data_IF_088634455196
#
_entry.id   IF_088634455196
#
_cell.length_a   1.000
_cell.length_b   1.000
_cell.length_c   1.000
_cell.angle_alpha   90.00
_cell.angle_beta   90.00
_cell.angle_gamma   90.00
#
_symmetry.space_group_name_H-M   'P 1'
#
loop_
_entity.id
_entity.type
_entity.pdbx_description
1 polymer ?
#
# COMPACT_ATOMS: atom_id res chain seq x y z
N UNK A 1 96.72 -3.84 6.43
CA UNK A 1 95.43 -3.76 5.86
C UNK A 1 95.49 -4.91 4.75
N UNK A 2 94.47 -5.99 5.28
CA UNK A 2 94.26 -6.78 3.98
C UNK A 2 92.87 -6.61 3.18
N UNK A 3 92.78 -5.91 1.64
CA UNK A 3 91.79 -5.97 1.09
C UNK A 3 90.84 -6.83 1.12
N UNK A 4 89.67 -7.41 1.84
CA UNK A 4 88.87 -8.48 0.87
C UNK A 4 88.53 -8.57 -0.43
N UNK A 5 89.08 -8.97 -1.14
CA UNK A 5 88.53 -9.22 -3.06
C UNK A 5 87.02 -9.44 -2.80
N UNK A 6 86.08 -8.91 -2.79
CA UNK A 6 84.91 -9.32 -2.53
C UNK A 6 84.13 -9.39 -4.09
N UNK A 7 84.25 -10.92 -3.98
CA UNK A 7 83.83 -11.68 -5.62
C UNK A 7 82.78 -11.15 -5.79
N UNK A 8 82.25 -9.95 -6.70
CA UNK A 8 81.16 -9.94 -7.00
C UNK A 8 80.45 -11.48 -7.89
N UNK A 9 80.04 -12.59 -6.88
CA UNK A 9 79.44 -13.55 -7.83
C UNK A 9 78.21 -12.78 -8.93
N UNK A 10 78.59 -12.68 -10.32
CA UNK A 10 77.63 -12.59 -11.31
C UNK A 10 76.54 -13.13 -11.05
N UNK A 11 75.41 -12.92 -10.93
CA UNK A 11 74.06 -13.94 -10.94
C UNK A 11 73.82 -14.27 -12.74
N UNK A 12 74.05 -15.67 -12.57
CA UNK A 12 73.64 -16.09 -13.88
C UNK A 12 72.22 -15.68 -14.53
N UNK A 13 71.93 -15.15 -15.74
CA UNK A 13 71.55 -14.36 -16.18
C UNK A 13 69.81 -15.30 -15.94
N UNK A 14 70.20 -16.81 -15.99
CA UNK A 14 69.05 -17.63 -15.70
C UNK A 14 67.91 -17.56 -14.52
N UNK A 15 68.86 -17.29 -13.52
CA UNK A 15 68.78 -16.65 -12.15
C UNK A 15 67.96 -15.33 -11.96
N UNK A 16 68.52 -14.30 -13.12
CA UNK A 16 67.61 -12.91 -12.98
C UNK A 16 66.44 -13.31 -13.77
N UNK A 17 66.44 -14.22 -14.93
CA UNK A 17 65.06 -14.32 -15.49
C UNK A 17 64.22 -14.91 -14.34
N UNK A 18 64.15 -15.90 -13.49
CA UNK A 18 63.96 -16.68 -12.26
C UNK A 18 63.27 -15.26 -11.37
N UNK A 19 63.84 -14.51 -10.88
CA UNK A 19 63.45 -13.81 -9.86
C UNK A 19 62.42 -12.70 -10.60
N UNK A 20 62.87 -12.48 -11.67
CA UNK A 20 62.00 -11.16 -12.63
C UNK A 20 60.65 -12.09 -12.82
N UNK A 21 60.34 -13.62 -13.19
CA UNK A 21 59.26 -13.81 -13.17
C UNK A 21 58.62 -14.00 -11.84
N UNK A 22 58.99 -14.22 -10.87
CA UNK A 22 58.59 -14.43 -9.08
C UNK A 22 57.84 -13.15 -8.78
N UNK A 23 59.13 -11.84 -9.17
CA UNK A 23 58.79 -10.63 -8.88
C UNK A 23 57.24 -10.20 -9.38
N UNK A 24 57.55 -10.42 -11.22
CA UNK A 24 55.86 -10.40 -11.47
C UNK A 24 54.73 -10.72 -11.22
N UNK A 25 54.89 -12.48 -10.80
CA UNK A 25 53.68 -13.55 -9.97
C UNK A 25 53.54 -12.60 -8.84
N UNK A 26 54.06 -12.08 -7.90
CA UNK A 26 53.77 -12.00 -6.78
C UNK A 26 53.33 -10.68 -6.77
N UNK A 27 53.46 -9.78 -7.95
CA UNK A 27 52.87 -7.96 -8.09
C UNK A 27 51.52 -8.40 -8.15
N UNK A 28 51.74 -9.67 -9.43
CA UNK A 28 50.36 -10.03 -9.81
C UNK A 28 49.34 -10.30 -8.60
N UNK A 29 49.46 -11.20 -7.82
CA UNK A 29 48.95 -12.33 -6.65
C UNK A 29 48.73 -10.62 -5.90
N UNK A 30 49.39 -9.89 -5.50
CA UNK A 30 49.18 -8.06 -4.84
C UNK A 30 48.46 -7.71 -5.55
N UNK A 31 48.12 -7.32 -6.46
CA UNK A 31 47.56 -6.86 -7.31
C UNK A 31 46.02 -7.23 -7.10
N UNK A 32 45.70 -8.70 -7.47
CA UNK A 32 44.43 -9.38 -7.03
C UNK A 32 44.11 -9.46 -5.33
N UNK A 33 44.76 -9.44 -4.49
CA UNK A 33 44.29 -9.51 -3.37
C UNK A 33 44.23 -8.03 -2.88
N UNK A 34 44.84 -7.52 -3.58
CA UNK A 34 44.07 -5.95 -3.11
C UNK A 34 42.88 -5.96 -3.24
N UNK A 35 42.65 -6.03 -4.48
CA UNK A 35 40.96 -6.12 -4.92
C UNK A 35 40.18 -6.10 -4.27
N UNK A 36 40.25 -7.38 -2.87
CA UNK A 36 39.32 -8.01 -2.23
C UNK A 36 39.40 -7.09 -0.81
N UNK A 37 40.48 -6.08 -0.84
CA UNK A 37 40.67 -5.07 1.00
C UNK A 37 39.73 -3.85 0.32
N UNK A 38 38.49 -3.99 1.12
CA UNK A 38 38.07 -2.62 1.34
C UNK A 38 38.63 -1.09 1.54
N UNK A 39 38.41 -0.58 0.27
CA UNK A 39 39.12 0.84 0.22
C UNK A 39 38.07 1.94 0.92
N UNK A 40 38.98 2.85 1.41
CA UNK A 40 37.55 4.24 1.95
C UNK A 40 38.64 5.49 1.94
N UNK A 41 37.75 6.56 1.29
CA UNK A 41 38.84 7.89 1.34
C UNK A 41 37.87 9.19 1.07
N UNK A 42 38.58 9.84 1.09
CA UNK A 42 37.67 11.16 1.31
C UNK A 42 36.98 11.97 -0.11
N UNK A 43 37.78 11.67 -0.74
CA UNK A 43 37.60 12.03 -2.46
C UNK A 43 37.13 11.44 -3.08
N UNK A 44 36.13 9.51 -2.68
CA UNK A 44 35.24 8.94 -3.41
C UNK A 44 33.90 9.52 -2.83
N UNK A 45 33.79 10.11 -1.63
CA UNK A 45 32.80 10.85 -1.16
C UNK A 45 32.68 12.46 -1.73
N UNK A 46 33.55 13.36 -2.04
CA UNK A 46 33.27 14.17 -2.66
C UNK A 46 33.04 13.92 -3.94
N UNK A 47 33.77 12.86 -4.62
CA UNK A 47 33.46 12.95 -6.21
C UNK A 47 31.63 12.04 -6.47
N UNK A 48 31.25 11.17 -5.15
CA UNK A 48 29.96 11.12 -5.38
C UNK A 48 29.00 12.18 -4.54
N UNK A 49 28.84 12.93 -4.41
CA UNK A 49 28.17 14.05 -3.80
C UNK A 49 28.29 14.87 -5.12
N UNK A 50 29.42 15.23 -5.49
CA UNK A 50 29.55 16.17 -7.09
C UNK A 50 28.45 15.44 -8.16
N UNK A 51 28.28 14.14 -8.05
CA UNK A 51 27.81 13.29 -9.35
C UNK A 51 26.35 13.35 -9.23
N UNK A 52 25.94 13.18 -7.44
CA UNK A 52 24.87 13.00 -7.48
C UNK A 52 23.83 14.47 -7.25
N UNK A 53 24.67 15.55 -7.28
CA UNK A 53 24.18 16.66 -7.21
C UNK A 53 23.94 17.19 -8.32
N UNK A 54 25.11 16.91 -9.46
CA UNK A 54 25.06 17.18 -11.09
C UNK A 54 23.66 16.47 -11.59
N UNK A 55 23.75 15.60 -11.28
CA UNK A 55 22.51 13.87 -11.62
C UNK A 55 21.14 14.77 -11.26
N UNK A 56 20.95 15.17 -10.61
CA UNK A 56 19.79 16.95 -10.49
C UNK A 56 19.44 16.46 -8.75
N UNK A 57 19.94 15.64 -7.55
CA UNK A 57 19.60 16.10 -6.14
C UNK A 57 20.17 17.26 -6.36
N UNK A 58 19.06 17.98 -5.14
CA UNK A 58 19.13 19.66 -4.96
C UNK A 58 20.26 19.77 -3.82
N UNK A 59 20.38 18.72 -2.97
CA UNK A 59 21.23 18.98 -2.05
C UNK A 59 21.47 17.56 -1.82
N UNK A 60 22.76 16.89 -1.25
CA UNK A 60 23.11 15.81 -1.58
C UNK A 60 24.45 15.50 0.03
N UNK A 61 24.53 14.43 0.84
CA UNK A 61 25.17 14.01 1.84
C UNK A 61 25.49 12.98 1.53
N UNK A 62 26.98 11.95 1.98
CA UNK A 62 27.47 11.01 1.99
C UNK A 62 28.14 10.71 3.08
N UNK A 63 27.98 9.97 4.38
CA UNK A 63 29.18 10.09 5.10
C UNK A 63 30.96 9.97 4.47
N UNK A 64 30.25 7.95 4.11
CA UNK A 64 31.72 7.16 3.80
C UNK A 64 31.59 6.41 2.37
N UNK A 65 32.16 6.27 1.80
CA UNK A 65 32.32 5.31 0.57
C UNK A 65 33.85 4.57 0.65
N UNK A 66 33.08 3.22 0.46
CA UNK A 66 33.81 2.52 0.77
C UNK A 66 34.03 1.25 -0.56
N UNK A 67 34.78 1.19 -0.97
CA UNK A 67 34.95 0.43 -2.55
C UNK A 67 35.71 -1.07 -2.26
N UNK A 68 35.31 -2.36 -2.75
CA UNK A 68 35.97 -3.20 -2.82
C UNK A 68 36.02 -3.90 -4.70
N UNK A 69 37.05 -3.04 -5.06
CA UNK A 69 37.31 -3.24 -6.85
C UNK A 69 36.75 -4.87 -7.06
N UNK A 70 37.13 -6.04 -6.68
CA UNK A 70 36.72 -7.44 -7.25
C UNK A 70 34.86 -7.15 -6.68
N UNK A 71 34.66 -6.79 -6.23
CA UNK A 71 32.90 -7.41 -5.51
C UNK A 71 32.01 -6.27 -5.05
N UNK A 72 32.14 -4.95 -5.01
CA UNK A 72 31.70 -3.69 -4.18
C UNK A 72 31.81 -2.49 -4.03
N UNK A 73 30.96 -1.77 -4.27
CA UNK A 73 30.49 -0.14 -3.72
C UNK A 73 29.68 -0.05 -3.03
N UNK A 74 30.23 0.34 -1.91
CA UNK A 74 29.05 0.40 -0.47
C UNK A 74 29.17 2.24 -0.10
N UNK A 75 28.17 2.72 -0.36
CA UNK A 75 27.64 4.26 0.47
C UNK A 75 26.91 4.18 1.86
N UNK A 76 27.72 4.73 2.42
CA UNK A 76 26.79 4.90 4.36
C UNK A 76 26.50 6.68 3.92
N UNK A 77 25.15 6.54 4.90
CA UNK A 77 24.62 7.39 5.19
C UNK A 77 24.26 8.25 4.32
N UNK A 78 23.52 8.28 3.05
CA UNK A 78 23.32 8.82 2.28
C UNK A 78 22.04 9.75 2.29
N UNK A 79 21.99 10.87 2.52
CA UNK A 79 20.99 11.90 2.68
C UNK A 79 20.88 12.66 1.43
N UNK A 80 19.97 12.16 0.45
CA UNK A 80 19.38 12.95 -0.92
C UNK A 80 18.23 13.86 -1.13
N UNK A 81 18.04 15.18 -1.37
CA UNK A 81 16.48 15.70 -1.51
C UNK A 81 16.56 15.98 -2.77
N UNK A 82 15.44 15.64 -3.73
CA UNK A 82 15.09 15.67 -4.83
C UNK A 82 13.64 17.19 -4.78
N UNK A 83 13.96 18.00 -5.96
CA UNK A 83 12.53 19.22 -6.25
C UNK A 83 12.39 18.58 -7.40
N UNK A 84 10.92 18.49 -7.80
CA UNK A 84 10.17 18.43 -9.19
C UNK A 84 9.26 18.85 -9.24
N UNK A 85 8.60 19.68 -9.91
CA UNK A 85 7.40 19.92 -10.24
C UNK A 85 6.64 20.04 -8.68
N UNK A 86 7.19 20.77 -8.00
CA UNK A 86 6.37 21.01 -6.60
C UNK A 86 6.11 19.73 -5.58
N UNK A 87 7.10 18.54 -6.27
CA UNK A 87 6.93 17.44 -5.11
C UNK A 87 8.26 17.35 -4.96
N UNK A 88 8.51 17.64 -3.63
CA UNK A 88 10.34 17.11 -2.75
C UNK A 88 10.32 15.74 -2.48
N UNK A 89 11.22 15.07 -2.85
CA UNK A 89 11.51 13.92 -2.00
C UNK A 89 12.78 13.61 -1.23
N UNK A 90 12.89 13.65 -0.20
CA UNK A 90 13.65 12.79 0.71
C UNK A 90 14.08 11.71 1.09
N UNK A 91 15.26 11.51 1.10
CA UNK A 91 15.36 9.92 1.07
C UNK A 91 16.83 9.80 2.23
N UNK A 92 16.68 9.16 3.01
CA UNK A 92 17.80 8.80 3.96
C UNK A 92 18.16 7.76 3.76
N UNK A 93 19.20 6.81 3.63
CA UNK A 93 19.73 5.71 3.67
C UNK A 93 20.91 4.71 4.52
N UNK A 94 20.88 4.18 5.23
CA UNK A 94 21.84 3.61 6.41
C UNK A 94 22.95 3.32 5.39
N UNK A 95 22.94 2.65 4.52
CA UNK A 95 23.72 1.34 3.33
C UNK A 95 22.99 1.47 2.44
N UNK A 96 23.60 2.18 1.01
CA UNK A 96 23.58 1.54 -0.02
C UNK A 96 24.87 0.57 -0.92
N UNK A 97 24.42 -0.73 -1.10
CA UNK A 97 25.80 -1.95 -1.18
C UNK A 97 25.13 -1.73 -2.78
N UNK A 98 26.04 -1.88 -3.84
CA UNK A 98 26.06 -1.72 -5.30
C UNK A 98 26.97 -3.30 -5.30
N UNK A 99 26.57 -4.31 -5.50
CA UNK A 99 27.47 -5.33 -5.88
C UNK A 99 28.30 -5.56 -7.47
N UNK A 100 29.35 -5.00 -7.81
CA UNK A 100 29.73 -5.32 -9.09
C UNK A 100 31.69 -5.24 -8.99
N UNK A 101 31.66 -6.25 -10.31
CA UNK A 101 33.17 -6.05 -10.45
C UNK A 101 33.72 -4.92 -11.35
N UNK A 102 34.38 -3.87 -10.57
CA UNK A 102 34.65 -3.06 -10.76
C UNK A 102 35.85 -2.84 -12.32
N UNK A 103 36.54 -3.63 -11.86
CA UNK A 103 37.66 -3.96 -13.05
C UNK A 103 37.15 -4.48 -14.43
N UNK A 104 35.86 -5.30 -14.31
CA UNK A 104 35.13 -5.60 -15.38
C UNK A 104 34.74 -4.39 -16.47
N UNK A 105 33.85 -3.25 -15.23
CA UNK A 105 32.94 -2.10 -15.75
C UNK A 105 34.38 -1.28 -16.02
N UNK A 106 35.94 -0.79 -15.23
CA UNK A 106 37.09 -0.09 -16.08
C UNK A 106 37.21 -0.58 -17.22
N UNK A 107 37.43 -1.52 -17.39
CA UNK A 107 37.89 -2.45 -18.91
C UNK A 107 36.67 -1.76 -20.34
N UNK A 108 35.72 -1.48 -19.84
CA UNK A 108 34.59 -1.55 -20.79
C UNK A 108 34.11 0.06 -20.36
N UNK A 109 35.20 0.98 -19.69
CA UNK A 109 34.48 2.13 -19.22
C UNK A 109 34.30 3.21 -20.73
N UNK A 110 34.77 2.85 -21.62
CA UNK A 110 33.98 3.95 -22.70
C UNK A 110 32.70 3.31 -23.25
N UNK A 111 32.39 1.64 -22.97
CA UNK A 111 30.82 1.52 -23.88
C UNK A 111 29.84 2.21 -22.21
N UNK A 112 30.43 1.70 -20.84
CA UNK A 112 29.60 1.94 -19.66
C UNK A 112 29.32 3.62 -19.69
N UNK A 113 30.08 4.43 -20.24
CA UNK A 113 30.30 5.83 -20.12
C UNK A 113 28.96 6.48 -21.16
N UNK A 114 28.96 5.69 -22.34
CA UNK A 114 27.81 5.83 -22.98
C UNK A 114 26.55 5.40 -22.85
N UNK A 115 26.74 4.56 -22.38
CA UNK A 115 25.08 4.02 -21.86
C UNK A 115 25.07 4.46 -20.46
N UNK A 116 25.79 5.40 -19.63
CA UNK A 116 25.64 5.58 -18.48
C UNK A 116 25.21 7.29 -18.55
N UNK A 117 25.82 8.11 -20.23
CA UNK A 117 25.11 9.17 -20.11
C UNK A 117 23.74 8.86 -20.58
N UNK A 118 23.28 7.99 -21.59
CA UNK A 118 21.91 7.93 -21.74
C UNK A 118 21.16 7.54 -20.79
N UNK A 119 21.26 6.44 -20.07
CA UNK A 119 20.39 6.33 -19.10
C UNK A 119 19.97 7.49 -17.98
N UNK A 120 21.29 8.34 -17.91
CA UNK A 120 21.28 9.16 -16.96
C UNK A 120 20.27 10.86 -17.46
N UNK A 121 20.06 10.97 -18.68
CA UNK A 121 19.22 12.18 -19.44
C UNK A 121 17.99 11.29 -19.04
N UNK A 122 18.13 10.12 -19.40
CA UNK A 122 16.45 9.56 -19.36
C UNK A 122 15.79 9.22 -18.33
N UNK A 123 16.73 8.70 -17.17
CA UNK A 123 16.27 8.68 -15.67
C UNK A 123 15.47 10.18 -15.26
N UNK A 124 16.37 10.95 -15.31
CA UNK A 124 16.28 12.21 -14.55
C UNK A 124 14.59 12.78 -15.00
N UNK A 125 14.37 12.68 -16.55
CA UNK A 125 12.78 12.92 -17.34
C UNK A 125 11.77 12.27 -16.90
N UNK A 126 12.40 11.12 -16.70
CA UNK A 126 11.09 10.00 -17.16
C UNK A 126 10.91 8.95 -15.27
N UNK A 127 11.93 9.24 -14.72
CA UNK A 127 11.09 8.40 -13.15
C UNK A 127 10.08 8.39 -12.63
N UNK A 128 9.60 10.02 -12.59
CA UNK A 128 8.81 10.38 -12.49
C UNK A 128 7.35 10.13 -13.27
N UNK A 129 7.70 10.21 -14.47
CA UNK A 129 6.58 10.65 -15.40
C UNK A 129 6.08 8.78 -16.10
N UNK A 130 7.37 8.30 -16.13
CA UNK A 130 7.52 7.25 -16.88
C UNK A 130 8.08 6.01 -16.34
N UNK A 131 8.12 5.74 -15.15
CA UNK A 131 8.78 4.64 -14.39
C UNK A 131 9.20 3.14 -14.85
N UNK A 132 8.36 2.87 -16.19
CA UNK A 132 8.59 1.38 -16.31
C UNK A 132 9.34 1.78 -17.56
N UNK A 133 9.83 2.81 -18.18
CA UNK A 133 10.79 3.21 -18.81
C UNK A 133 12.01 2.73 -18.55
N UNK A 134 12.45 3.33 -17.50
CA UNK A 134 13.12 3.79 -16.25
C UNK A 134 13.71 2.34 -15.94
N UNK A 135 12.59 1.17 -15.76
CA UNK A 135 12.95 -0.03 -15.15
C UNK A 135 12.98 -0.85 -16.25
N UNK A 136 12.83 -0.73 -17.53
CA UNK A 136 13.28 -1.47 -19.04
C UNK A 136 14.80 -0.73 -19.29
N UNK A 137 15.18 0.48 -19.05
CA UNK A 137 16.47 0.91 -19.25
C UNK A 137 17.72 -0.08 -18.52
N UNK A 138 16.92 0.15 -17.13
CA UNK A 138 17.73 -0.88 -16.16
C UNK A 138 17.82 -1.92 -16.32
N UNK A 139 16.92 -3.04 -16.66
CA UNK A 139 16.97 -4.42 -17.65
C UNK A 139 18.07 -4.31 -18.67
N UNK A 140 18.20 -3.64 -19.36
CA UNK A 140 18.62 -3.35 -20.86
C UNK A 140 20.12 -3.05 -20.32
N UNK A 141 20.38 -2.43 -19.59
CA UNK A 141 21.61 -2.06 -19.28
C UNK A 141 22.26 -3.00 -18.45
N UNK A 142 21.64 -3.80 -17.48
CA UNK A 142 22.14 -4.73 -16.70
C UNK A 142 22.51 -5.97 -17.64
N UNK A 143 21.83 -5.88 -18.98
CA UNK A 143 21.87 -7.13 -19.66
C UNK A 143 23.10 -6.84 -20.55
N UNK A 144 23.29 -5.47 -20.58
CA UNK A 144 24.41 -5.49 -21.60
C UNK A 144 25.43 -5.55 -20.69
N UNK A 145 25.56 -5.33 -19.11
CA UNK A 145 26.91 -4.95 -18.01
C UNK A 145 26.37 -6.65 -17.59
N UNK A 146 26.61 -7.38 -17.40
CA UNK A 146 26.53 -8.20 -16.35
C UNK A 146 27.09 -8.66 -15.21
N UNK A 147 28.15 -7.05 -14.70
CA UNK A 147 29.18 -7.54 -13.84
C UNK A 147 28.23 -6.54 -12.79
N UNK A 148 27.34 -6.01 -12.92
CA UNK A 148 26.15 -5.82 -11.87
C UNK A 148 25.42 -7.13 -11.69
N UNK A 149 25.55 -7.31 -10.23
CA UNK A 149 25.07 -8.52 -9.60
C UNK A 149 24.04 -7.95 -8.66
N UNK A 150 23.87 -7.77 -8.18
CA UNK A 150 22.91 -7.14 -7.06
C UNK A 150 23.11 -5.73 -6.68
N UNK A 151 21.86 -4.90 -6.29
CA UNK A 151 21.58 -3.58 -5.44
C UNK A 151 20.85 -3.95 -4.21
N UNK A 152 21.44 -3.77 -2.81
CA UNK A 152 21.14 -3.87 -1.56
C UNK A 152 21.10 -2.23 -0.93
N UNK A 153 19.46 -1.98 -0.40
CA UNK A 153 19.29 -0.69 0.34
C UNK A 153 19.12 -1.26 2.09
N UNK A 154 19.88 -0.62 3.01
CA UNK A 154 19.27 -1.18 4.12
C UNK A 154 19.34 -0.22 4.98
N UNK A 155 17.85 0.16 5.37
CA UNK A 155 17.01 1.45 6.27
C UNK A 155 16.97 2.33 5.72
N UNK A 156 16.30 2.30 4.27
CA UNK A 156 16.07 3.38 3.98
C UNK A 156 14.60 4.05 4.45
N UNK A 157 15.06 5.60 5.03
CA UNK A 157 13.24 6.40 5.01
C UNK A 157 13.14 7.37 3.53
N UNK A 158 12.24 7.09 3.17
CA UNK A 158 11.53 8.03 2.14
C UNK A 158 10.53 8.77 2.12
N UNK A 159 10.67 10.12 2.43
CA UNK A 159 9.46 11.29 2.08
C UNK A 159 9.10 11.66 0.84
N UNK A 160 7.96 11.81 0.53
CA UNK A 160 7.49 12.51 -0.47
C UNK A 160 6.60 13.76 -0.10
N UNK A 161 6.99 14.79 -0.17
CA UNK A 161 6.21 15.98 -0.05
C UNK A 161 5.58 17.17 -1.30
N UNK A 162 4.15 17.44 -0.74
CA UNK A 162 3.92 18.52 -2.06
C UNK A 162 3.57 20.01 -0.99
N UNK A 163 4.07 20.53 -1.21
CA UNK A 163 4.31 21.76 -0.17
C UNK A 163 4.98 21.57 1.22
N UNK A 164 4.32 21.65 1.92
CA UNK A 164 4.34 21.59 3.60
C UNK A 164 3.82 20.17 4.02
N UNK A 165 2.97 19.12 3.08
CA UNK A 165 2.29 17.85 3.70
C UNK A 165 3.04 17.00 2.76
N UNK A 166 3.12 15.67 3.99
CA UNK A 166 3.68 14.02 3.42
C UNK A 166 2.53 13.73 2.83
N UNK A 167 2.95 13.32 1.32
CA UNK A 167 2.11 12.67 0.51
C UNK A 167 2.02 11.33 0.84
N UNK A 168 3.32 10.82 0.65
CA UNK A 168 3.92 9.62 1.14
C UNK A 168 4.90 9.30 2.03
N UNK A 169 5.27 8.25 2.53
CA UNK A 169 6.50 8.18 3.63
C UNK A 169 6.70 6.63 3.36
N UNK A 170 7.88 6.70 3.52
CA UNK A 170 8.06 4.91 3.86
C UNK A 170 9.90 5.05 5.16
N UNK A 171 9.32 4.09 6.07
CA UNK A 171 10.30 4.57 7.15
C UNK A 171 11.01 3.10 7.15
N UNK A 172 12.17 2.45 7.53
CA UNK A 172 13.64 1.55 7.61
C UNK A 172 13.25 0.49 6.50
N UNK A 173 13.28 1.17 5.22
CA UNK A 173 13.12 0.18 3.81
C UNK A 173 14.57 -0.84 4.30
N UNK A 174 14.60 -1.61 4.05
CA UNK A 174 15.47 -2.79 3.56
C UNK A 174 14.66 -3.64 2.03
N UNK A 175 15.89 -3.55 1.07
CA UNK A 175 15.23 -3.71 -0.05
C UNK A 175 16.52 -4.50 -1.02
N UNK A 176 16.94 -5.51 -1.36
CA UNK A 176 17.83 -6.76 -2.13
C UNK A 176 17.09 -6.34 -3.08
N UNK A 177 17.92 -6.26 -4.56
CA UNK A 177 17.09 -6.40 -6.20
C UNK A 177 18.52 -6.96 -6.66
N UNK A 178 18.20 -7.80 -7.15
CA UNK A 178 18.82 -9.22 -7.75
C UNK A 178 18.58 -9.51 -8.68
N UNK A 179 19.36 -10.40 -9.68
CA UNK A 179 18.76 -10.68 -10.58
C UNK A 179 19.55 -12.25 -10.85
N UNK A 180 17.97 -13.52 -11.58
CA UNK A 180 18.86 -14.36 -11.74
C UNK A 180 19.31 -14.97 -12.66
N UNK A 181 20.06 -15.87 -12.82
CA UNK A 181 20.81 -16.33 -14.25
C UNK A 181 20.88 -16.77 -15.31
N UNK A 182 19.77 -17.66 -14.67
CA UNK A 182 18.31 -18.25 -15.78
C UNK A 182 17.23 -16.59 -16.28
N UNK A 183 17.28 -15.69 -15.89
CA UNK A 183 16.19 -14.73 -16.26
C UNK A 183 17.03 -13.87 -16.70
N UNK A 184 17.53 -13.67 -17.29
CA UNK A 184 18.85 -12.33 -17.35
C UNK A 184 17.99 -10.89 -17.61
N UNK A 185 16.77 -11.35 -17.75
CA UNK A 185 15.63 -10.20 -18.38
C UNK A 185 14.79 -9.87 -17.19
N UNK A 186 14.68 -10.21 -15.80
CA UNK A 186 13.63 -10.20 -14.99
C UNK A 186 14.60 -9.83 -13.42
N UNK A 187 13.88 -8.72 -13.07
CA UNK A 187 14.40 -7.46 -12.26
C UNK A 187 13.70 -8.73 -10.82
N UNK A 188 14.75 -8.87 -10.01
CA UNK A 188 13.40 -9.46 -8.38
C UNK A 188 14.40 -8.14 -7.61
N UNK A 189 13.47 -8.19 -6.50
CA UNK A 189 13.10 -7.65 -5.29
C UNK A 189 12.58 -7.86 -4.02
N UNK A 190 13.68 -8.91 -2.79
CA UNK A 190 12.87 -8.69 -1.81
C UNK A 190 12.76 -7.84 -1.02
N UNK A 191 11.75 -7.02 -0.36
CA UNK A 191 11.89 -5.95 0.58
C UNK A 191 11.08 -6.16 1.91
N UNK A 192 11.70 -5.57 3.04
CA UNK A 192 10.79 -5.25 4.10
C UNK A 192 10.93 -4.05 4.65
N UNK A 193 10.02 -3.34 5.69
CA UNK A 193 10.09 -2.27 6.29
C UNK A 193 8.95 -2.17 7.50
N UNK A 194 9.50 -0.96 8.34
CA UNK A 194 8.57 -0.83 9.11
C UNK A 194 6.99 -0.11 9.25
N UNK A 195 7.34 0.98 8.20
CA UNK A 195 5.73 2.00 8.54
C UNK A 195 6.41 2.39 6.92
N UNK A 196 4.85 2.43 6.15
CA UNK A 196 4.55 3.03 4.86
C UNK A 196 3.18 3.76 4.94
N UNK A 197 3.03 5.36 4.58
CA UNK A 197 2.03 5.84 4.44
C UNK A 197 2.28 6.53 3.14
N UNK A 198 0.54 6.32 2.44
CA UNK A 198 0.61 6.88 1.24
C UNK A 198 -1.18 7.15 1.59
N UNK A 199 -1.25 8.42 1.30
CA UNK A 199 -2.12 9.34 1.14
C UNK A 199 -3.14 9.24 2.89
N UNK A 200 -3.93 8.41 2.63
CA UNK A 200 -4.37 8.02 4.04
C UNK A 200 -4.12 6.86 4.62
N UNK A 201 -3.37 5.89 4.04
CA UNK A 201 -3.54 4.66 4.51
C UNK A 201 -2.27 4.25 5.56
N UNK A 202 -2.02 3.27 5.96
CA UNK A 202 -0.82 3.20 6.70
C UNK A 202 -0.87 1.45 6.64
N UNK A 203 0.39 0.93 6.49
CA UNK A 203 0.72 -0.19 6.58
C UNK A 203 1.94 -0.16 7.43
N UNK A 204 2.28 -1.24 8.18
CA UNK A 204 3.65 -1.82 8.91
C UNK A 204 3.95 -2.93 9.16
N UNK A 205 5.33 -3.10 9.45
CA UNK A 205 5.94 -4.00 9.65
C UNK A 205 5.79 -4.92 8.30
N UNK A 206 5.91 -4.34 7.23
CA UNK A 206 5.47 -4.90 5.78
C UNK A 206 6.55 -5.59 5.01
N UNK A 207 6.50 -6.78 4.57
CA UNK A 207 7.43 -7.04 3.59
C UNK A 207 6.48 -8.07 2.84
N UNK A 208 7.58 -8.53 1.23
CA UNK A 208 7.27 -9.40 0.54
C UNK A 208 8.37 -9.15 -0.96
N UNK A 209 7.93 -9.95 -2.12
CA UNK A 209 9.00 -10.16 -2.49
C UNK A 209 8.25 -9.18 -4.31
N UNK A 210 9.24 -8.53 -4.97
CA UNK A 210 8.57 -7.89 -6.42
C UNK A 210 9.19 -8.33 -7.43
N UNK A 211 8.67 -8.66 -8.47
CA UNK A 211 9.57 -9.30 -9.77
C UNK A 211 8.86 -8.08 -11.20
N UNK A 212 9.88 -8.00 -12.04
CA UNK A 212 9.76 -6.76 -13.04
C UNK A 212 10.21 -7.36 -13.98
N UNK A 213 9.23 -7.75 -15.23
CA UNK A 213 9.94 -8.11 -16.43
C UNK A 213 8.53 -7.70 -17.62
N UNK A 214 8.78 -7.01 -18.92
CA UNK A 214 8.52 -6.03 -19.55
C UNK A 214 7.09 -5.35 -19.68
N UNK A 215 7.69 -4.58 -18.39
CA UNK A 215 6.60 -3.63 -18.15
C UNK A 215 5.90 -3.70 -17.00
N UNK A 216 6.00 -4.78 -16.71
CA UNK A 216 4.94 -5.85 -15.57
C UNK A 216 6.11 -6.05 -14.03
N UNK A 217 4.97 -5.26 -13.04
CA UNK A 217 5.08 -5.68 -11.91
C UNK A 217 4.40 -6.65 -11.21
N UNK A 218 5.35 -7.69 -10.60
CA UNK A 218 4.41 -9.10 -9.65
C UNK A 218 4.90 -8.32 -8.25
N UNK A 219 3.89 -8.35 -7.46
CA UNK A 219 4.09 -8.39 -6.01
C UNK A 219 3.66 -10.06 -5.57
N UNK A 220 4.53 -10.64 -4.88
CA UNK A 220 4.50 -11.97 -4.30
C UNK A 220 4.39 -11.59 -2.74
N UNK A 221 3.71 -12.22 -1.83
CA UNK A 221 3.55 -13.16 -0.99
C UNK A 221 4.12 -11.59 0.08
N UNK A 222 3.38 -10.81 -0.72
CA UNK A 222 3.39 -9.18 0.16
C UNK A 222 2.82 -9.39 1.51
N UNK A 223 2.90 -8.92 2.95
CA UNK A 223 2.69 -9.00 3.78
C UNK A 223 2.36 -8.24 4.74
N UNK A 224 2.00 -7.65 5.82
CA UNK A 224 2.18 -6.35 6.68
C UNK A 224 1.06 -6.46 7.76
N UNK A 225 0.36 -5.63 8.71
CA UNK A 225 -0.44 -5.08 9.28
C UNK A 225 -0.58 -3.82 8.75
N UNK A 226 -2.43 -3.68 9.35
CA UNK A 226 -2.78 -2.13 8.95
C UNK A 226 -3.97 -1.98 10.13
N UNK A 227 -4.27 -0.88 10.60
CA UNK A 227 -5.19 -0.66 11.64
C UNK A 227 -5.48 -2.24 12.45
N UNK A 228 -3.75 -2.27 13.43
CA UNK A 228 -3.85 -3.56 13.86
C UNK A 228 -4.23 -4.70 13.55
N UNK A 229 -4.86 -5.00 12.36
CA UNK A 229 -4.84 -6.26 11.66
C UNK A 229 -4.02 -6.74 10.57
N UNK A 230 -3.92 -7.88 10.43
CA UNK A 230 -3.02 -8.60 9.29
C UNK A 230 -3.02 -8.58 8.07
N UNK A 231 -2.53 -8.14 6.67
CA UNK A 231 -2.14 -8.30 5.26
C UNK A 231 -1.94 -9.33 4.87
N UNK A 232 -2.62 -9.47 3.44
CA UNK A 232 -1.44 -10.27 2.82
C UNK A 232 -2.10 -9.93 1.15
N UNK A 233 -1.09 -9.67 0.16
CA UNK A 233 -1.39 -9.17 -0.64
C UNK A 233 -0.34 -9.90 -2.23
N UNK A 234 -1.15 -10.16 -3.26
CA UNK A 234 -0.40 -10.82 -4.21
C UNK A 234 -0.97 -10.11 -5.54
N UNK A 235 -0.41 -9.16 -6.63
CA UNK A 235 -0.69 -8.12 -7.35
C UNK A 235 0.06 -8.26 -9.11
N UNK A 236 -0.83 -8.29 -9.64
CA UNK A 236 0.31 -7.87 -11.17
C UNK A 236 -0.02 -6.55 -12.05
N UNK A 237 0.60 -5.83 -11.90
CA UNK A 237 0.60 -4.56 -12.28
C UNK A 237 1.11 -4.47 -13.55
N UNK A 238 0.66 -3.78 -15.14
CA UNK A 238 1.23 -3.53 -16.19
C UNK A 238 1.59 -2.04 -15.91
N UNK A 239 2.53 -1.77 -16.10
CA UNK A 239 2.95 0.04 -15.82
C UNK A 239 3.26 0.33 -17.36
N UNK A 240 2.97 -0.45 -18.38
CA UNK A 240 2.82 0.29 -19.93
C UNK A 240 1.37 0.81 -19.97
N UNK A 241 0.29 0.00 -19.76
CA UNK A 241 -1.34 0.13 -19.72
C UNK A 241 -1.49 1.02 -18.51
N UNK A 242 -1.16 0.96 -17.51
CA UNK A 242 -1.47 1.13 -16.43
C UNK A 242 -2.54 0.28 -16.00
N UNK A 243 -2.46 -0.68 -15.84
CA UNK A 243 -3.61 -1.55 -15.99
C UNK A 243 -2.85 -2.80 -14.78
N UNK A 244 -3.89 -3.14 -13.91
CA UNK A 244 -4.35 -4.20 -12.41
C UNK A 244 -4.47 -5.06 -13.34
N UNK A 245 -3.36 -6.28 -13.66
CA UNK A 245 -4.26 -7.26 -14.33
C UNK A 245 -4.95 -8.40 -13.32
N UNK A 246 -4.25 -8.19 -11.98
CA UNK A 246 -5.02 -9.39 -11.09
C UNK A 246 -4.55 -8.52 -9.49
N UNK A 247 -5.28 -9.09 -9.00
CA UNK A 247 -4.29 -8.14 -7.19
C UNK A 247 -5.48 -9.31 -6.67
N UNK A 248 -5.15 -9.89 -5.84
CA UNK A 248 -5.40 -10.77 -4.62
C UNK A 248 -5.39 -10.52 -3.22
N UNK A 249 -5.92 -9.52 -2.48
CA UNK A 249 -5.83 -9.18 -1.03
C UNK A 249 -6.85 -9.72 -0.14
N UNK A 250 -5.80 -10.14 0.72
CA UNK A 250 -6.88 -10.53 1.96
C UNK A 250 -6.50 -10.07 3.46
N UNK A 251 -6.85 -10.08 4.37
CA UNK A 251 -6.97 -9.03 5.50
C UNK A 251 -7.51 -9.45 6.86
N UNK A 252 -7.15 -9.41 7.97
CA UNK A 252 -7.71 -10.30 8.95
C UNK A 252 -7.52 -9.35 10.47
N UNK A 253 -8.63 -9.56 11.21
CA UNK A 253 -9.15 -8.48 12.52
C UNK A 253 -8.28 -7.01 12.38
N UNK A 254 -8.42 -6.38 11.40
CA UNK A 254 -8.84 -4.96 11.02
C UNK A 254 -9.70 -4.16 12.04
N UNK A 255 -9.31 -3.45 12.80
CA UNK A 255 -9.92 -2.37 13.94
C UNK A 255 -10.65 -1.47 12.99
N UNK A 256 -11.62 -1.35 13.16
CA UNK A 256 -12.81 -0.47 12.81
C UNK A 256 -12.45 0.79 13.01
N UNK A 257 -12.13 0.82 14.56
CA UNK A 257 -12.23 2.06 14.62
C UNK A 257 -10.97 2.92 14.32
N UNK A 258 -9.99 2.47 14.67
CA UNK A 258 -8.92 2.87 13.85
C UNK A 258 -8.65 3.36 12.63
N UNK A 259 -9.38 2.49 11.53
CA UNK A 259 -9.73 2.89 10.46
C UNK A 259 -10.08 3.86 10.13
N UNK A 260 -11.80 4.08 10.99
CA UNK A 260 -12.79 5.15 10.46
C UNK A 260 -12.23 6.46 11.12
N UNK A 261 -11.16 6.58 12.08
CA UNK A 261 -10.40 7.80 12.56
C UNK A 261 -9.34 8.51 11.91
N UNK A 262 -8.83 7.42 11.18
CA UNK A 262 -7.53 7.85 10.06
C UNK A 262 -8.09 8.19 8.51
N UNK A 263 -9.30 7.38 8.38
CA UNK A 263 -10.44 7.96 7.28
C UNK A 263 -11.12 9.19 7.57
N UNK A 264 -11.18 10.06 8.74
CA UNK A 264 -11.80 11.37 9.05
C UNK A 264 -13.23 10.81 8.84
N UNK A 265 -13.69 9.76 8.91
CA UNK A 265 -14.89 9.87 8.93
C UNK A 265 -16.32 10.85 9.71
N UNK A 266 -16.48 12.07 8.90
CA UNK A 266 -16.91 13.24 10.10
C UNK A 266 -17.97 12.83 10.82
N UNK A 267 -19.15 11.73 10.50
CA UNK A 267 -20.09 11.53 11.44
C UNK A 267 -20.12 10.04 11.76
N UNK A 268 -20.83 9.93 12.88
CA UNK A 268 -20.76 8.53 13.78
C UNK A 268 -19.30 8.06 14.32
N UNK A 269 -19.76 7.02 15.32
CA UNK A 269 -18.47 5.91 15.61
C UNK A 269 -18.66 4.53 15.19
N UNK A 270 -17.82 3.53 14.73
CA UNK A 270 -17.83 2.21 14.87
C UNK A 270 -16.87 2.01 15.20
N UNK A 271 -17.18 0.81 15.87
CA UNK A 271 -16.30 0.03 16.49
C UNK A 271 -16.16 -1.89 15.91
N UNK A 272 -15.44 -2.59 16.25
CA UNK A 272 -15.60 -3.94 16.02
C UNK A 272 -14.24 -4.27 14.86
N UNK A 273 -14.44 -5.51 14.55
CA UNK A 273 -13.02 -6.22 13.31
C UNK A 273 -13.59 -6.78 12.31
N UNK A 274 -12.84 -6.46 11.46
CA UNK A 274 -13.00 -6.89 9.86
C UNK A 274 -11.99 -7.52 9.64
N UNK A 275 -12.62 -8.51 9.01
CA UNK A 275 -12.28 -9.70 7.96
C UNK A 275 -12.45 -8.85 6.45
N UNK A 276 -11.40 -8.75 5.30
CA UNK A 276 -11.55 -8.66 4.10
C UNK A 276 -11.08 -9.40 3.12
N UNK A 277 -11.65 -9.97 1.85
CA UNK A 277 -10.80 -10.43 0.83
C UNK A 277 -11.59 -9.84 -0.46
N UNK A 278 -10.36 -9.46 -1.09
CA UNK A 278 -10.94 -8.74 -2.21
C UNK A 278 -9.96 -9.23 -3.22
N UNK A 279 -10.18 -9.17 -4.81
CA UNK A 279 -9.90 -9.10 -5.80
C UNK A 279 -10.15 -8.23 -6.76
N UNK A 280 -8.93 -7.56 -7.63
CA UNK A 280 -9.71 -6.78 -8.28
C UNK A 280 -8.20 -6.62 -9.54
N UNK A 281 -9.13 -5.99 -10.49
CA UNK A 281 -8.57 -5.73 -12.26
C UNK A 281 -8.88 -4.46 -12.46
N UNK A 282 -8.24 -3.98 -13.30
CA UNK A 282 -8.90 -3.01 -13.86
C UNK A 282 -7.46 -1.94 -14.40
N UNK A 283 -7.99 -0.92 -15.01
CA UNK A 283 -6.93 0.50 -14.97
C UNK A 283 -6.47 1.04 -13.90
N UNK A 284 -5.32 1.70 -13.58
CA UNK A 284 -4.67 2.34 -12.23
C UNK A 284 -5.40 3.20 -12.03
N UNK A 285 -6.52 3.62 -12.39
CA UNK A 285 -7.22 4.93 -12.06
C UNK A 285 -8.75 4.07 -11.16
N UNK A 286 -8.91 4.13 -9.76
CA UNK A 286 -9.83 3.91 -8.49
C UNK A 286 -11.23 3.97 -9.64
N UNK A 287 -11.35 4.72 -10.69
CA UNK A 287 -13.01 4.82 -11.26
C UNK A 287 -13.14 3.27 -11.77
N UNK A 288 -12.12 2.88 -12.60
CA UNK A 288 -11.89 1.99 -13.57
C UNK A 288 -11.67 0.27 -12.79
N UNK A 289 -11.44 0.46 -11.80
CA UNK A 289 -10.94 -0.70 -10.77
C UNK A 289 -12.42 -1.76 -10.90
N UNK A 290 -12.14 -2.72 -11.28
CA UNK A 290 -13.55 -3.75 -10.87
C UNK A 290 -13.03 -5.17 -10.45
N UNK A 291 -14.05 -5.79 -9.71
CA UNK A 291 -13.57 -6.90 -8.79
C UNK A 291 -14.74 -7.23 -8.00
N UNK A 292 -14.79 -8.01 -7.01
CA UNK A 292 -14.86 -8.61 -6.21
C UNK A 292 -14.51 -8.09 -4.50
N UNK A 293 -15.42 -7.83 -3.75
CA UNK A 293 -14.71 -8.26 -2.38
C UNK A 293 -15.96 -8.93 -1.31
N UNK A 294 -15.64 -9.00 -0.22
CA UNK A 294 -16.10 -9.85 0.97
C UNK A 294 -15.43 -8.73 2.05
N UNK A 295 -16.64 -8.67 2.71
CA UNK A 295 -16.30 -8.55 3.88
C UNK A 295 -17.20 -8.87 5.27
N UNK A 296 -16.11 -9.11 5.91
CA UNK A 296 -17.10 -9.78 7.35
C UNK A 296 -16.80 -9.24 8.25
N UNK A 297 -17.51 -8.16 9.46
CA UNK A 297 -17.39 -7.73 10.41
C UNK A 297 -17.68 -8.04 11.97
N UNK A 298 -17.46 -8.92 12.91
CA UNK A 298 -17.69 -9.07 14.04
C UNK A 298 -17.83 -7.72 15.40
N UNK A 299 -18.71 -8.07 15.92
CA UNK A 299 -19.01 -7.32 17.48
C UNK A 299 -18.91 -5.67 16.96
N UNK A 300 -19.29 -5.80 15.77
CA UNK A 300 -19.75 -4.26 15.25
C UNK A 300 -20.55 -3.24 16.15
N UNK A 301 -20.08 -2.21 16.81
CA UNK A 301 -20.69 -1.27 17.54
C UNK A 301 -21.03 -0.16 16.24
N UNK A 302 -22.14 0.79 16.10
CA UNK A 302 -22.56 1.38 15.58
C UNK A 302 -23.27 2.43 16.22
N UNK A 303 -22.98 4.03 16.18
CA UNK A 303 -23.62 4.98 16.95
C UNK A 303 -23.14 6.47 16.57
N UNK A 304 -23.81 7.28 16.69
CA UNK A 304 -24.18 8.47 16.32
C UNK A 304 -24.17 8.63 14.73
N UNK A 305 -24.56 7.91 14.01
CA UNK A 305 -24.53 7.77 12.55
C UNK A 305 -26.55 8.71 12.03
N UNK A 306 -25.97 9.61 10.88
CA UNK A 306 -27.32 10.32 10.35
C UNK A 306 -28.51 9.52 10.22
N UNK A 307 -27.95 8.16 10.05
CA UNK A 307 -29.34 7.18 9.74
C UNK A 307 -29.95 6.93 10.92
N UNK A 308 -28.97 6.25 11.85
CA UNK A 308 -30.12 5.89 13.33
C UNK A 308 -30.51 6.83 13.69
N UNK A 309 -29.77 7.95 13.76
CA UNK A 309 -30.93 9.29 14.45
C UNK A 309 -31.85 9.16 13.53
N UNK A 310 -32.12 9.48 12.55
CA UNK A 310 -33.23 9.57 11.38
C UNK A 310 -34.41 8.12 11.98
N UNK A 311 -33.72 7.00 11.90
CA UNK A 311 -34.46 5.97 12.98
C UNK A 311 -34.94 6.05 13.91
N UNK A 312 -34.26 6.56 14.60
CA UNK A 312 -34.68 6.64 16.55
C UNK A 312 -35.71 7.53 16.58
N UNK A 313 -35.51 9.03 16.03
CA UNK A 313 -36.93 9.71 15.51
C UNK A 313 -37.84 9.30 14.99
N UNK A 314 -37.97 8.89 13.82
CA UNK A 314 -38.76 8.06 13.38
C UNK A 314 -39.73 6.94 13.69
N UNK A 315 -39.21 6.26 14.66
CA UNK A 315 -39.06 5.02 15.74
C UNK A 315 -39.71 5.32 17.33
N UNK A 316 -39.62 6.71 17.16
CA UNK A 316 -39.39 7.02 18.41
C UNK A 316 -38.58 5.78 19.28
N UNK A 317 -37.88 5.63 19.11
CA UNK A 317 -36.88 4.98 20.43
C UNK A 317 -35.21 4.84 20.33
N UNK A 318 -35.50 6.03 21.27
CA UNK A 318 -33.65 6.47 21.59
C UNK A 318 -32.38 5.23 21.56
N UNK A 319 -32.93 3.70 21.49
CA UNK A 319 -31.87 2.58 21.74
C UNK A 319 -31.17 2.48 20.42
N UNK A 320 -32.40 3.35 19.04
CA UNK A 320 -31.40 2.66 17.98
C UNK A 320 -30.02 3.90 17.69
N UNK A 321 -29.74 5.13 18.57
CA UNK A 321 -28.91 5.93 18.57
C UNK A 321 -27.50 5.00 18.73
N UNK A 322 -27.55 3.49 19.02
CA UNK A 322 -26.55 2.77 19.34
C UNK A 322 -26.74 1.36 19.00
N UNK A 323 -26.61 0.94 18.05
CA UNK A 323 -26.36 -0.76 17.52
C UNK A 323 -25.37 -1.55 17.76
N UNK A 324 -25.88 -2.33 17.87
CA UNK A 324 -25.05 -3.74 18.11
C UNK A 324 -25.18 -4.93 17.35
N UNK A 325 -24.06 -5.03 16.21
CA UNK A 325 -24.15 -6.39 15.10
C UNK A 325 -23.44 -7.25 15.72
N UNK A 326 -23.67 -8.93 15.97
CA UNK A 326 -22.70 -9.78 16.32
C UNK A 326 -21.76 -10.21 15.22
N UNK A 327 -22.06 -10.21 13.96
CA UNK A 327 -21.82 -9.95 12.76
C UNK A 327 -22.41 -9.41 11.29
N UNK A 328 -21.46 -8.68 10.41
CA UNK A 328 -21.84 -8.24 9.63
C UNK A 328 -21.27 -8.66 8.16
N UNK A 329 -21.88 -9.26 7.20
CA UNK A 329 -21.37 -9.56 6.17
C UNK A 329 -21.21 -8.57 4.88
N UNK A 330 -21.01 -7.85 4.38
CA UNK A 330 -20.62 -7.35 2.91
C UNK A 330 -20.34 -8.09 1.42
N UNK A 331 -20.96 -8.43 0.65
CA UNK A 331 -20.60 -8.75 -0.31
C UNK A 331 -20.30 -7.22 -1.89
N UNK A 332 -19.47 -7.08 -2.11
CA UNK A 332 -19.14 -6.12 -2.84
C UNK A 332 -19.02 -6.23 -4.48
N UNK A 333 -19.29 -5.26 -5.56
CA UNK A 333 -19.10 -5.94 -6.80
C UNK A 333 -18.69 -4.40 -7.03
N UNK A 334 -17.32 -4.22 -7.67
CA UNK A 334 -16.70 -2.94 -8.00
C UNK A 334 -17.03 -2.92 -10.00
N UNK A 335 -18.19 -2.55 -9.98
CA UNK A 335 -18.60 -1.58 -11.59
C UNK A 335 -17.91 -0.54 -12.25
N UNK A 336 -17.38 -0.37 -13.33
CA UNK A 336 -16.73 0.62 -13.98
C UNK A 336 -17.29 2.27 -13.67
N UNK A 337 -16.75 2.90 -13.59
CA UNK A 337 -17.33 4.50 -13.51
C UNK A 337 -17.06 5.09 -11.76
N UNK A 338 -16.82 3.76 -10.75
CA UNK A 338 -16.97 3.94 -9.68
C UNK A 338 -18.15 3.71 -8.74
N UNK A 339 -18.70 3.34 -9.40
CA UNK A 339 -20.14 2.58 -8.47
C UNK A 339 -19.93 0.91 -8.33
N UNK A 340 -19.91 0.84 -7.04
CA UNK A 340 -19.55 -0.12 -6.53
C UNK A 340 -21.38 -0.81 -5.92
N UNK A 341 -21.86 -2.41 -6.18
CA UNK A 341 -23.18 -2.88 -5.80
C UNK A 341 -22.63 -3.54 -4.73
N UNK A 342 -23.67 -3.37 -3.61
CA UNK A 342 -23.69 -3.98 -2.26
C UNK A 342 -24.37 -4.78 -1.50
N UNK A 343 -23.98 -5.95 -1.10
CA UNK A 343 -25.33 -6.75 -0.50
C UNK A 343 -24.45 -7.00 0.84
N UNK A 344 -25.43 -6.49 1.66
CA UNK A 344 -25.08 -6.29 3.06
C UNK A 344 -26.53 -7.43 3.96
N UNK A 345 -25.37 -8.25 4.84
CA UNK A 345 -26.68 -8.97 5.66
C UNK A 345 -26.02 -8.95 7.41
N UNK A 346 -26.75 -8.15 8.30
CA UNK A 346 -25.96 -8.19 9.57
C UNK A 346 -27.21 -8.56 10.22
N UNK A 347 -26.40 -9.21 11.37
CA UNK A 347 -27.04 -10.13 12.27
C UNK A 347 -26.88 -9.23 13.97
N UNK A 348 -28.31 -9.00 14.54
CA UNK A 348 -27.59 -7.41 15.82
C UNK A 348 -28.59 -8.12 16.96
N UNK A 349 -28.43 -7.43 17.77
CA UNK A 349 -28.94 -8.00 18.62
C UNK A 349 -30.79 -7.27 19.27
N UNK A 350 -30.84 -6.24 18.59
CA UNK A 350 -31.79 -5.06 18.21
C UNK A 350 -33.05 -5.67 17.03
N UNK A 351 -31.79 -6.01 16.24
CA UNK A 351 -32.02 -5.87 14.39
C UNK A 351 -31.29 -6.29 13.87
N UNK A 352 -32.21 -7.67 13.08
CA UNK A 352 -31.41 -7.98 11.77
C UNK A 352 -31.47 -7.05 10.49
N UNK A 353 -30.14 -6.95 9.43
CA UNK A 353 -30.21 -6.34 8.58
C UNK A 353 -30.10 -7.16 7.06
N UNK A 354 -30.96 -6.89 6.05
CA UNK A 354 -30.81 -7.16 5.11
C UNK A 354 -30.66 -5.78 3.93
N UNK A 355 -29.34 -5.65 3.28
CA UNK A 355 -29.54 -4.54 2.18
C UNK A 355 -28.87 -4.11 1.01
N UNK A 356 -29.49 -4.53 -0.08
CA UNK A 356 -28.78 -4.71 -1.48
C UNK A 356 -28.84 -3.02 -2.15
N UNK A 357 -28.44 -2.55 -2.86
CA UNK A 357 -27.84 -1.67 -3.74
C UNK A 357 -26.79 -1.33 -4.17
N UNK A 358 -26.24 0.18 -4.23
CA UNK A 358 -25.06 0.88 -4.76
C UNK A 358 -24.87 1.85 -3.82
N UNK A 359 -23.33 1.85 -3.69
CA UNK A 359 -22.62 3.28 -3.56
C UNK A 359 -21.55 3.77 -4.30
N UNK A 360 -21.54 4.98 -4.57
CA UNK A 360 -20.69 5.63 -5.51
C UNK A 360 -19.34 6.46 -4.12
N UNK A 361 -18.21 6.83 -5.21
CA UNK A 361 -17.00 7.86 -4.52
C UNK A 361 -16.84 9.10 -4.21
N UNK A 362 -18.24 9.36 -4.53
CA UNK A 362 -19.07 10.31 -3.93
C UNK A 362 -19.45 10.62 -2.38
N UNK A 363 -19.70 8.64 -2.21
CA UNK A 363 -20.23 8.81 -0.78
C UNK A 363 -21.91 8.94 -1.27
N UNK A 364 -22.98 8.85 -2.42
CA UNK A 364 -24.01 8.74 -2.24
C UNK A 364 -24.43 7.44 -2.61
N UNK A 365 -25.38 7.33 -1.99
CA UNK A 365 -26.08 5.42 -1.59
C UNK A 365 -27.33 5.86 -2.09
N UNK A 366 -27.73 4.28 -2.37
CA UNK A 366 -29.14 3.84 -2.80
C UNK A 366 -29.38 2.65 -2.53
N UNK A 367 -29.75 2.10 -1.33
CA UNK A 367 -29.76 0.46 -0.47
C UNK A 367 -31.52 0.66 -0.61
N UNK A 368 -31.56 -0.57 -0.85
CA UNK A 368 -32.77 -1.52 -0.23
C UNK A 368 -33.04 -1.85 0.72
N UNK A 369 -33.11 -1.56 1.78
CA UNK A 369 -33.25 -2.31 3.54
C UNK A 369 -34.38 -3.09 3.44
N UNK A 370 -34.27 -4.15 4.01
CA UNK A 370 -34.92 -5.07 4.85
C UNK A 370 -34.83 -5.30 6.25
N UNK A 371 -35.62 -5.29 6.95
CA UNK A 371 -34.89 -5.91 8.33
C UNK A 371 -36.06 -6.28 9.32
N UNK A 372 -35.40 -7.44 10.42
CA UNK A 372 -36.30 -7.53 11.50
C UNK A 372 -36.00 -7.25 12.68
N UNK A 373 -36.91 -6.22 13.34
CA UNK A 373 -37.16 -5.90 14.48
C UNK A 373 -37.04 -6.95 15.81
N UNK A 374 -36.17 -6.80 16.61
CA UNK A 374 -36.79 -8.31 17.80
C UNK A 374 -37.58 -8.18 18.28
N UNK A 375 -37.73 -9.30 19.11
CA UNK A 375 -39.36 -9.17 20.23
C UNK A 375 -38.58 -8.21 21.46
N UNK A 376 -37.67 -8.41 21.94
CA UNK A 376 -37.35 -7.69 23.13
C UNK A 376 -37.29 -5.81 23.04
N UNK A 377 -37.19 -5.37 21.58
CA UNK A 377 -37.28 -4.15 21.09
C UNK A 377 -38.59 -3.68 20.55
N UNK A 378 -39.39 -4.79 20.33
CA UNK A 378 -40.68 -4.73 19.73
C UNK A 378 -41.51 -3.99 20.98
N UNK A 379 -41.28 -4.60 22.35
CA UNK A 379 -41.75 -4.15 23.68
C UNK A 379 -41.54 -2.51 23.87
N UNK A 380 -40.72 -2.02 23.28
CA UNK A 380 -40.13 -0.49 23.61
C UNK A 380 -40.82 0.25 22.62
N UNK A 381 -41.35 -0.51 21.46
CA UNK A 381 -42.13 0.50 20.43
C UNK A 381 -43.31 0.74 20.82
N UNK A 382 -43.76 2.46 20.26
CA UNK A 382 -45.35 2.84 20.05
C UNK A 382 -46.00 1.59 19.55
N UNK A 383 -47.20 1.54 19.90
CA UNK A 383 -48.35 0.86 19.35
C UNK A 383 -48.41 0.78 17.99
N UNK A 384 -48.65 2.63 17.69
CA UNK A 384 -48.63 2.80 16.56
C UNK A 384 -47.97 2.27 15.46
N UNK A 385 -46.76 1.97 15.86
CA UNK A 385 -45.11 1.71 14.86
C UNK A 385 -45.59 -0.08 14.75
N UNK A 386 -45.49 -0.26 16.08
CA UNK A 386 -46.11 -1.73 16.34
C UNK A 386 -46.92 -2.58 14.83
N UNK A 387 -48.28 -1.66 15.60
CA UNK A 387 -49.14 -1.99 14.52
C UNK A 387 -49.20 -1.97 13.13
N UNK A 388 -47.83 -0.73 12.39
CA UNK A 388 -47.94 -0.38 11.11
C UNK A 388 -46.90 -1.45 10.12
N UNK A 389 -46.11 -2.30 11.45
CA UNK A 389 -45.05 -3.38 11.05
C UNK A 389 -45.99 -4.85 10.95
N UNK A 390 -45.29 -5.64 9.86
CA UNK A 390 -45.81 -6.89 9.49
C UNK A 390 -44.78 -7.83 10.67
N UNK A 391 -45.85 -8.85 11.96
CA UNK A 391 -45.49 -9.65 12.70
C UNK A 391 -44.87 -10.54 11.59
N UNK A 392 -43.32 -11.63 12.78
CA UNK A 392 -42.75 -12.77 12.18
C UNK A 392 -42.64 -13.68 13.19
N UNK A 393 -42.46 -14.92 12.33
CA UNK A 393 -43.33 -15.78 13.43
C UNK A 393 -41.94 -16.05 14.71
N UNK A 394 -41.03 -14.98 14.91
CA UNK A 394 -40.22 -14.78 15.99
C UNK A 394 -40.54 -13.84 17.10
N UNK A 395 -41.90 -13.20 16.84
CA UNK A 395 -42.93 -11.96 17.38
C UNK A 395 -42.37 -10.90 16.80
N UNK A 396 -41.07 -10.62 16.17
CA UNK A 396 -40.47 -9.24 15.99
C UNK A 396 -41.21 -9.07 15.07
N UNK A 397 -40.69 -7.75 14.38
CA UNK A 397 -41.48 -6.79 13.13
C UNK A 397 -41.02 -6.37 12.06
N UNK A 398 -40.98 -6.93 11.16
CA UNK A 398 -40.48 -6.17 9.58
C UNK A 398 -40.49 -5.33 9.32
N UNK A 399 -39.60 -4.35 8.88
CA UNK A 399 -39.64 -3.14 7.87
C UNK A 399 -39.21 -3.09 6.67
N UNK A 400 -39.41 -2.42 5.93
CA UNK A 400 -38.77 -2.44 4.33
C UNK A 400 -38.75 -0.52 4.33
N UNK A 401 -37.84 0.08 3.74
CA UNK A 401 -37.43 0.85 3.33
C UNK A 401 -36.04 0.99 2.51
N UNK A 402 -36.03 2.66 1.67
CA UNK A 402 -35.09 2.95 0.64
C UNK A 402 -34.32 4.00 1.07
N UNK A 403 -32.82 3.66 1.72
CA UNK A 403 -31.94 4.85 2.24
C UNK A 403 -31.02 5.52 0.78
N UNK A 404 -31.35 6.61 0.40
CA UNK A 404 -30.71 7.05 -0.38
C UNK A 404 -30.13 8.88 -0.41
N UNK A 405 -29.36 8.95 -1.13
CA UNK A 405 -28.63 10.42 -1.18
C UNK A 405 -26.95 10.00 -0.19
N UNK A 406 -26.79 11.10 -0.11
CA UNK A 406 -25.34 10.97 0.74
C UNK A 406 -25.04 10.79 1.94
N UNK A 407 -23.89 9.82 1.99
CA UNK A 407 -23.76 9.08 3.70
C UNK A 407 -23.62 10.43 4.59
N UNK A 408 -23.22 11.58 4.47
CA UNK A 408 -23.66 12.62 5.17
C UNK A 408 -24.80 13.38 5.27
N UNK A 409 -26.05 13.24 4.73
CA UNK A 409 -27.31 13.55 4.53
C UNK A 409 -28.33 12.27 3.61
N UNK A 410 -28.34 11.34 4.44
CA UNK A 410 -28.89 10.56 3.74
C UNK A 410 -30.45 10.63 3.72
N UNK A 411 -31.35 10.35 3.26
CA UNK A 411 -33.17 10.06 2.67
C UNK A 411 -33.71 8.77 2.65
N UNK A 412 -34.56 8.96 3.90
CA UNK A 412 -35.09 6.99 4.07
C UNK A 412 -36.52 7.58 3.75
N UNK A 413 -37.04 6.43 2.82
CA UNK A 413 -38.33 6.73 2.00
C UNK A 413 -38.79 5.20 2.82
N UNK A 414 -39.80 5.18 3.60
CA UNK A 414 -40.74 3.91 4.31
C UNK A 414 -41.53 3.35 3.03
N UNK A 415 -41.74 2.20 3.03
CA UNK A 415 -42.62 1.47 1.80
C UNK A 415 -44.11 1.58 2.16
N UNK A 416 -44.28 2.35 1.00
CA UNK A 416 -45.74 3.07 0.44
C UNK A 416 -47.20 2.24 1.54
N UNK A 417 -46.50 0.52 1.45
CA UNK A 417 -47.49 -0.09 2.44
C UNK A 417 -47.30 0.06 4.15
N UNK A 418 -46.48 0.30 4.31
CA UNK A 418 -45.97 0.59 5.91
C UNK A 418 -46.57 1.80 6.25
N UNK A 419 -46.61 2.74 5.34
CA UNK A 419 -47.48 4.17 5.50
C UNK A 419 -48.87 4.39 5.36
N UNK A 420 -49.59 3.52 4.27
CA UNK A 420 -50.81 3.11 4.15
C UNK A 420 -51.23 2.85 5.64
N UNK A 421 -50.91 1.62 6.67
CA UNK A 421 -51.31 0.99 7.12
C UNK A 421 -50.87 1.55 8.37
N UNK A 422 -49.84 2.48 8.91
CA UNK A 422 -49.44 3.56 9.97
C UNK A 422 -50.67 4.85 9.22
N UNK A 423 -50.80 5.61 8.30
CA UNK A 423 -52.06 6.74 8.05
C UNK A 423 -53.25 5.89 8.53
N UNK A 424 -53.93 4.91 8.76
CA UNK A 424 -54.79 3.95 8.91
C UNK A 424 -55.26 3.75 10.46
N UNK A 425 -54.18 3.35 10.79
CA UNK A 425 -53.84 3.23 12.31
C UNK A 425 -54.29 4.74 13.08
N UNK A 426 -53.57 5.41 12.71
CA UNK A 426 -53.61 6.87 13.21
C UNK A 426 -55.30 7.14 12.71
N UNK A 427 -55.91 7.37 11.49
CA UNK A 427 -57.90 7.67 11.39
C UNK A 427 -58.53 6.68 12.67
N UNK A 428 -58.05 5.39 12.39
CA UNK A 428 -58.90 4.26 13.46
C UNK A 428 -58.53 4.69 14.75
N UNK A 429 -57.36 4.93 15.33
CA UNK A 429 -57.84 5.27 16.71
C UNK A 429 -58.04 6.31 17.46
N UNK A 430 -57.69 7.78 16.22
CA UNK A 430 -58.84 8.62 16.10
C UNK A 430 -60.36 8.62 16.43
N UNK A 431 -60.34 7.90 15.49
CA UNK A 431 -62.34 7.74 15.06
C UNK A 431 -62.67 6.87 16.85
N UNK A 432 -61.75 6.51 16.91
CA UNK A 432 -62.32 5.62 18.48
C UNK A 432 -62.30 6.49 19.78
N UNK A 433 -60.72 7.43 19.66
CA UNK A 433 -61.12 8.74 20.68
C UNK A 433 -62.35 9.20 21.16
N UNK A 434 -62.63 9.78 19.48
CA UNK A 434 -64.00 10.07 19.32
C UNK A 434 -65.23 9.61 19.55
N UNK A 435 -65.08 8.23 19.53
CA UNK A 435 -66.39 7.19 19.54
C UNK A 435 -66.60 7.16 21.01
N UNK A 436 -65.49 6.98 21.83
CA UNK A 436 -65.12 6.58 23.18
C UNK A 436 -65.90 8.09 24.38
N UNK A 437 -65.42 9.32 23.33
CA UNK A 437 -65.79 10.74 23.83
C UNK A 437 -66.96 10.74 23.94
N UNK A 438 -67.80 10.27 22.68
CA UNK A 438 -69.39 10.48 22.61
C UNK A 438 -69.76 9.32 23.16
N UNK A 439 -69.45 8.10 23.53
CA UNK A 439 -70.20 7.20 24.63
C UNK A 439 -70.17 7.62 26.03
N UNK A 440 -69.14 8.57 26.29
CA UNK A 440 -69.46 8.65 27.63
C UNK A 440 -70.26 9.79 28.60
N UNK A 441 -71.41 10.33 27.64
CA UNK A 441 -72.61 10.90 27.95
C UNK A 441 -73.57 9.85 28.28
#
# INVERSE_FOLDING_TARGET
MRRKKVRRKFLNPARLIEITIVIVLLSIIAVVVMGFFPFSHPRLRDYANTVLIKKGAGDCSVENVVVTPWKKIELYGLDLRISRNGLNGHFQIERLKLSCNLFSLLLNWGELKKDLAYLSITFKEQLFSRPYVTMDEIVRFRTHHNSLNDLEIDKGDVDITRGNEITSSIQNLSAHVFFEEDKAEEIQMSFEGEKIFAGRNIAEHFKGTAAYNDGRVRFNKCKGRAYNGKFKINATINLLNRYLEKSDMAGFDFDLQSFCNDQHFQKGKISGKADIEMNLRGFLNIDSLRGTAVVTASDVSVSEFPIQNAFSIFLMVPQFSSLYFQKIRADLEFKPQGVILTSINGNGEMLDIESDGWIDKGGTLNQQMHGEISEALVEDLSNLVVNSLESTERNGRLFKCRVYGSLSNPKIELDKTILKKAVGNVFQNVRQGFQELFKKK
#
